data_IF_125929647606
#
_entry.id   IF_125929647606
#
_cell.length_a   1.000
_cell.length_b   1.000
_cell.length_c   1.000
_cell.angle_alpha   90.00
_cell.angle_beta   90.00
_cell.angle_gamma   90.00
#
_symmetry.space_group_name_H-M   'P 1'
#
loop_
_entity.id
_entity.type
_entity.pdbx_description
1 polymer ?
#
# COMPACT_ATOMS: atom_id res chain seq x y z
N UNK A 1 53.68 13.07 6.94
CA UNK A 1 51.77 13.72 6.99
C UNK A 1 51.33 13.04 5.83
N UNK A 2 51.20 11.72 6.06
CA UNK A 2 50.81 10.47 4.82
C UNK A 2 49.52 10.34 4.01
N UNK A 3 48.82 9.80 3.21
CA UNK A 3 48.25 9.71 2.72
C UNK A 3 47.21 8.93 2.84
N UNK A 4 47.68 8.40 3.96
CA UNK A 4 46.73 6.87 4.44
C UNK A 4 45.18 7.16 5.56
N UNK A 5 45.11 8.60 6.09
CA UNK A 5 44.32 8.94 6.54
C UNK A 5 42.98 9.17 5.56
N UNK A 6 43.11 8.77 4.53
CA UNK A 6 42.10 9.18 3.45
C UNK A 6 40.79 8.14 3.39
N UNK A 7 41.01 7.06 3.74
CA UNK A 7 39.95 5.57 3.21
C UNK A 7 39.63 5.39 4.80
N UNK A 8 38.63 5.99 5.62
CA UNK A 8 37.75 5.35 6.65
C UNK A 8 36.38 5.94 6.55
N UNK A 9 36.21 6.39 5.67
CA UNK A 9 34.59 6.99 5.33
C UNK A 9 33.87 6.60 4.69
N UNK A 10 34.16 5.62 3.62
CA UNK A 10 33.62 4.46 2.39
C UNK A 10 33.36 3.39 2.69
N UNK A 11 32.67 3.35 3.80
CA UNK A 11 31.64 2.08 4.53
C UNK A 11 30.34 2.54 4.87
N UNK A 12 29.61 3.41 4.40
CA UNK A 12 28.50 3.82 4.31
C UNK A 12 27.56 2.42 4.09
N UNK A 13 26.84 1.77 5.32
CA UNK A 13 26.49 0.43 5.42
C UNK A 13 24.96 0.94 4.18
N UNK A 14 24.91 0.03 3.26
CA UNK A 14 23.71 0.21 2.56
C UNK A 14 22.45 0.08 3.27
N UNK A 15 21.61 0.92 3.82
CA UNK A 15 20.41 1.26 4.69
C UNK A 15 19.37 0.78 3.46
N UNK A 16 20.18 -0.31 2.11
CA UNK A 16 18.06 -0.68 2.06
C UNK A 16 17.30 -2.05 2.42
N UNK A 17 17.61 -2.27 3.48
CA UNK A 17 16.74 -3.28 4.67
C UNK A 17 15.80 -2.25 4.98
N UNK A 18 14.92 -2.06 3.91
CA UNK A 18 13.88 -1.55 4.95
C UNK A 18 12.75 -2.54 5.55
N UNK A 19 13.54 -3.06 6.52
CA UNK A 19 13.13 -4.20 7.65
C UNK A 19 11.76 -3.00 8.01
N UNK A 20 9.99 -3.81 8.02
CA UNK A 20 9.43 -2.58 8.68
C UNK A 20 9.18 -3.75 9.70
N UNK A 21 9.77 -3.44 10.87
CA UNK A 21 10.26 -3.68 11.99
C UNK A 21 8.97 -3.36 13.14
N UNK A 22 8.06 -2.26 12.58
CA UNK A 22 6.98 -1.79 13.04
C UNK A 22 6.07 -2.89 12.85
N UNK A 23 5.06 -3.05 13.73
CA UNK A 23 4.14 -4.13 13.39
C UNK A 23 2.39 -3.36 12.70
N UNK A 24 2.63 -4.07 11.63
CA UNK A 24 1.24 -3.59 10.73
C UNK A 24 0.02 -3.37 11.87
N UNK A 25 -0.72 -2.76 11.77
CA UNK A 25 -2.42 -2.13 12.67
C UNK A 25 -3.19 -1.94 11.66
N UNK A 26 -4.28 -2.68 12.35
CA UNK A 26 -5.58 -2.75 11.52
C UNK A 26 -6.19 -1.25 11.38
N UNK A 27 -6.51 -0.59 10.52
CA UNK A 27 -7.21 0.74 10.49
C UNK A 27 -8.24 0.72 11.07
N UNK A 28 -9.02 -0.28 11.18
CA UNK A 28 -10.53 -0.81 11.79
C UNK A 28 -10.15 -0.26 13.08
N UNK A 29 -8.84 -0.87 13.88
CA UNK A 29 -9.31 -1.12 15.30
C UNK A 29 -7.96 -0.82 15.81
N UNK A 30 -6.75 -0.74 15.33
CA UNK A 30 -5.30 -0.56 15.68
C UNK A 30 -4.46 -1.67 16.64
N UNK A 31 -5.23 -2.66 16.37
CA UNK A 31 -4.20 -3.96 16.67
C UNK A 31 -3.06 -4.60 15.74
N UNK A 32 -2.44 -4.72 16.37
CA UNK A 32 -1.60 -5.93 15.16
C UNK A 32 -2.20 -6.55 14.25
N UNK A 33 -1.68 -6.97 13.17
CA UNK A 33 -2.29 -7.37 12.08
C UNK A 33 -1.32 -8.34 11.13
N UNK A 34 -1.33 -9.76 10.99
CA UNK A 34 -0.54 -10.62 10.24
C UNK A 34 -0.76 -10.20 8.92
N UNK A 35 0.09 -9.35 7.75
CA UNK A 35 -0.37 -9.31 7.01
C UNK A 35 -0.63 -10.39 5.89
N UNK A 36 -0.54 -11.49 6.41
CA UNK A 36 -0.77 -13.39 5.59
C UNK A 36 -2.34 -13.33 5.81
N UNK A 37 -2.82 -12.72 7.09
CA UNK A 37 -4.75 -12.88 7.03
C UNK A 37 -5.51 -12.20 6.50
N UNK A 38 -6.38 -12.54 5.96
CA UNK A 38 -7.55 -11.40 4.97
C UNK A 38 -8.62 -10.87 6.46
N UNK A 39 -8.11 -11.52 7.03
CA UNK A 39 -9.29 -10.43 8.62
C UNK A 39 -8.32 -10.35 9.31
N UNK A 40 -8.73 -9.21 10.20
CA UNK A 40 -8.30 -8.57 11.92
C UNK A 40 -8.69 -10.22 13.10
N UNK A 41 -7.56 -10.55 13.41
CA UNK A 41 -8.13 -11.31 14.23
C UNK A 41 -8.59 -10.44 15.74
N UNK A 42 -8.62 -9.14 16.04
CA UNK A 42 -9.05 -8.52 17.24
C UNK A 42 -10.36 -7.90 16.99
N UNK A 43 -10.77 -7.67 15.57
CA UNK A 43 -12.36 -6.35 15.27
C UNK A 43 -13.22 -7.23 14.42
N UNK A 44 -12.40 -8.62 13.57
CA UNK A 44 -12.90 -9.08 12.81
C UNK A 44 -12.99 -8.72 11.31
N UNK A 45 -12.53 -7.47 11.13
CA UNK A 45 -12.95 -7.03 9.86
C UNK A 45 -11.80 -7.48 8.87
N UNK A 46 -12.22 -7.32 7.18
CA UNK A 46 -12.04 -8.07 6.13
C UNK A 46 -11.24 -6.90 6.03
N UNK A 47 -9.22 -7.10 5.68
CA UNK A 47 -8.60 -6.07 5.20
C UNK A 47 -8.64 -6.12 3.63
N UNK A 48 -9.27 -7.19 3.10
CA UNK A 48 -9.32 -6.49 2.11
C UNK A 48 -10.59 -6.12 1.77
N UNK A 49 -11.38 -5.95 2.23
CA UNK A 49 -12.80 -5.28 2.15
C UNK A 49 -12.56 -3.25 2.39
N UNK A 50 -11.08 -3.52 2.89
CA UNK A 50 -10.86 -1.96 3.21
C UNK A 50 -10.03 -0.91 2.22
N UNK A 51 -9.41 -2.08 0.95
CA UNK A 51 -9.19 -1.47 -0.36
C UNK A 51 -9.65 -0.45 -1.25
N UNK A 52 -8.91 0.72 -1.35
CA UNK A 52 -9.81 1.96 -2.10
C UNK A 52 -8.98 1.77 -3.01
N UNK A 53 -10.12 2.48 -4.25
CA UNK A 53 -9.84 2.46 -5.70
C UNK A 53 -10.31 3.76 -5.97
N UNK A 54 -9.45 4.71 -6.37
CA UNK A 54 -9.88 6.54 -6.12
C UNK A 54 -10.10 6.07 -7.78
N UNK A 55 -11.13 7.39 -8.12
CA UNK A 55 -11.87 7.27 -9.31
C UNK A 55 -10.66 8.13 -9.91
N UNK A 56 -10.13 8.29 -11.11
CA UNK A 56 -9.42 8.72 -12.12
C UNK A 56 -9.90 10.09 -12.53
N UNK A 57 -11.64 9.96 -12.55
CA UNK A 57 -12.44 10.98 -12.78
C UNK A 57 -12.40 12.40 -12.11
N UNK A 58 -13.54 11.65 -10.93
CA UNK A 58 -13.80 13.12 -9.44
C UNK A 58 -12.83 12.65 -8.74
N UNK A 59 -11.92 11.21 -8.72
CA UNK A 59 -11.23 11.60 -7.38
C UNK A 59 -11.96 10.61 -6.02
N UNK A 60 -12.85 10.43 -5.86
CA UNK A 60 -13.70 9.21 -4.97
C UNK A 60 -12.89 8.15 -4.29
N UNK A 61 -13.16 7.77 -3.56
CA UNK A 61 -13.00 6.69 -2.38
C UNK A 61 -14.16 5.65 -2.91
N UNK A 62 -13.48 4.28 -3.89
CA UNK A 62 -14.63 3.58 -4.11
C UNK A 62 -13.89 2.16 -3.37
N UNK A 63 -14.88 0.82 -3.89
CA UNK A 63 -14.41 -0.30 -3.39
C UNK A 63 -13.44 -0.83 -4.23
N UNK A 64 -12.26 -1.45 -3.76
CA UNK A 64 -11.02 -2.39 -4.87
C UNK A 64 -11.96 -3.32 -6.21
N UNK A 65 -12.91 -3.58 -5.85
CA UNK A 65 -13.81 -4.03 -6.75
C UNK A 65 -14.92 -3.70 -7.75
N UNK A 66 -15.05 -2.19 -7.46
CA UNK A 66 -16.33 -1.41 -8.05
C UNK A 66 -16.42 -1.47 -9.42
N UNK A 67 -17.16 -1.92 -10.75
CA UNK A 67 -16.53 -1.70 -11.62
C UNK A 67 -17.24 -0.47 -11.86
N UNK A 68 -17.88 0.49 -11.44
CA UNK A 68 -18.60 1.88 -11.96
C UNK A 68 -17.96 2.88 -10.16
N UNK A 69 -17.82 3.66 -10.49
CA UNK A 69 -17.60 5.08 -9.66
C UNK A 69 -18.28 4.99 -8.70
N UNK A 70 -18.87 4.87 -7.51
CA UNK A 70 -20.11 5.35 -6.65
C UNK A 70 -20.64 6.74 -6.59
N UNK A 71 -19.64 7.66 -6.91
CA UNK A 71 -19.79 9.46 -7.34
C UNK A 71 -20.01 9.89 -8.43
N UNK A 72 -19.15 9.39 -9.19
CA UNK A 72 -19.60 9.74 -11.12
C UNK A 72 -19.91 9.08 -11.69
N UNK A 73 -20.29 7.93 -11.40
CA UNK A 73 -20.62 6.56 -12.54
C UNK A 73 -19.66 6.01 -13.30
N UNK A 74 -18.79 6.84 -13.99
CA UNK A 74 -16.85 6.43 -14.11
C UNK A 74 -17.26 4.86 -14.26
N UNK A 75 -17.03 4.39 -15.40
CA UNK A 75 -16.63 2.73 -15.49
C UNK A 75 -15.00 2.82 -15.67
N UNK A 76 -14.48 1.71 -14.50
CA UNK A 76 -13.64 1.21 -13.82
C UNK A 76 -12.61 0.81 -15.17
N UNK A 77 -13.81 -0.13 -16.06
CA UNK A 77 -13.23 -0.84 -17.45
C UNK A 77 -13.17 -0.05 -18.89
N UNK A 78 -13.39 1.39 -18.92
CA UNK A 78 -13.26 2.28 -19.97
C UNK A 78 -11.83 3.38 -19.80
N UNK A 79 -11.46 3.23 -20.88
CA UNK A 79 -10.86 4.18 -20.99
C UNK A 79 -10.62 5.31 -20.27
N UNK A 80 -9.40 6.17 -19.48
CA UNK A 80 -9.35 7.46 -18.99
C UNK A 80 -7.91 7.93 -19.42
N UNK A 81 -7.78 9.36 -19.81
CA UNK A 81 -6.82 9.69 -19.84
C UNK A 81 -5.98 9.98 -18.62
N UNK A 82 -6.73 9.71 -17.83
CA UNK A 82 -6.13 9.38 -16.11
C UNK A 82 -6.07 7.99 -15.12
N UNK A 83 -4.84 7.81 -14.78
CA UNK A 83 -4.45 6.85 -14.16
C UNK A 83 -5.50 6.49 -13.10
N UNK A 84 -5.72 5.27 -12.45
CA UNK A 84 -6.47 4.63 -11.42
C UNK A 84 -5.79 4.68 -10.59
N UNK A 85 -5.80 4.99 -8.95
CA UNK A 85 -5.34 4.85 -8.24
C UNK A 85 -5.43 3.52 -7.09
N UNK A 86 -4.59 3.03 -6.39
CA UNK A 86 -4.99 2.06 -5.96
C UNK A 86 -4.24 1.72 -4.69
N UNK A 87 -4.71 2.28 -2.88
CA UNK A 87 -4.45 2.80 -1.60
C UNK A 87 -4.26 1.25 -0.96
N UNK A 88 -3.00 1.21 -0.45
CA UNK A 88 -2.90 0.15 0.79
C UNK A 88 -3.65 0.30 1.66
N UNK A 89 -4.85 0.04 2.81
CA UNK A 89 -4.99 0.21 4.06
C UNK A 89 -4.28 0.33 5.09
N UNK A 90 -3.06 -0.70 5.08
CA UNK A 90 -2.55 -0.81 6.10
C UNK A 90 -1.10 0.58 6.20
N UNK A 91 -0.15 0.24 4.89
CA UNK A 91 1.04 1.02 4.63
C UNK A 91 0.84 2.60 3.91
N UNK A 92 -0.50 2.77 3.25
CA UNK A 92 -1.15 3.77 2.95
C UNK A 92 -0.56 4.26 1.05
N UNK A 93 0.41 2.65 0.92
CA UNK A 93 0.88 2.77 -0.62
C UNK A 93 -0.29 3.13 -1.88
N UNK A 94 0.14 4.00 -3.05
CA UNK A 94 -0.21 4.46 -3.84
C UNK A 94 0.58 3.58 -5.26
N UNK A 95 -0.46 3.12 -5.43
CA UNK A 95 0.07 2.12 -7.16
C UNK A 95 -1.02 2.71 -7.99
N UNK A 96 -0.73 3.19 -9.22
CA UNK A 96 -0.97 3.38 -10.86
C UNK A 96 -1.53 1.94 -11.44
N UNK A 97 -0.96 0.83 -10.47
CA UNK A 97 -1.31 -0.47 -11.23
C UNK A 97 -2.00 -1.35 -10.86
N UNK A 98 -2.61 -2.48 -10.94
CA UNK A 98 -3.53 -3.09 -10.14
C UNK A 98 -2.25 -4.19 -9.58
N UNK A 99 -2.58 -4.13 -7.97
CA UNK A 99 -1.57 -5.08 -7.64
C UNK A 99 -2.49 -6.15 -6.70
N UNK A 100 -1.70 -7.34 -6.25
CA UNK A 100 -1.99 -8.09 -5.60
C UNK A 100 -1.72 -8.30 -4.66
N UNK A 101 -0.35 -8.02 -4.28
CA UNK A 101 0.82 -7.22 -2.94
C UNK A 101 1.53 -6.03 -2.99
N UNK A 102 1.43 -5.80 -1.86
CA UNK A 102 1.87 -4.45 -1.22
C UNK A 102 3.54 -4.82 -1.41
N UNK A 103 4.06 -3.84 -2.27
CA UNK A 103 5.42 -4.04 -2.82
C UNK A 103 6.54 -2.99 -1.32
N UNK A 104 5.52 -2.40 -0.59
CA UNK A 104 5.92 -1.20 0.51
C UNK A 104 5.62 -2.32 1.86
N UNK A 105 4.28 -3.62 2.10
CA UNK A 105 4.34 -3.86 3.58
C UNK A 105 4.24 -4.93 3.48
N UNK A 106 4.56 -5.82 2.11
CA UNK A 106 3.83 -7.05 1.95
C UNK A 106 2.45 -7.63 2.24
N UNK A 107 1.38 -6.82 2.74
CA UNK A 107 0.45 -7.15 2.79
C UNK A 107 -0.34 -7.80 1.65
N UNK A 108 -1.22 -8.85 0.89
CA UNK A 108 -1.77 -9.66 0.36
C UNK A 108 -3.08 -9.04 -0.24
N UNK A 109 -3.40 -8.73 -1.18
CA UNK A 109 -4.95 -8.23 -1.89
C UNK A 109 -5.29 -9.88 -2.75
N UNK A 110 -6.07 -10.13 -1.74
CA UNK A 110 -6.46 -11.55 -2.52
C UNK A 110 -8.19 -11.90 -1.81
#
# INVERSE_FOLDING_TARGET
MGLLEMIKEVWGRNKNERQFRDPLKCPNCGAKVDPNKDRCMACGVRLTSMFKLICPECKSENEFTAARCVKCKFDFGAASTQKTIYRCPICNYEADYYMLVCPACNTRFV
#
